data_IF_200087204712
#
_entry.id   IF_200087204712
#
_cell.length_a   1.000
_cell.length_b   1.000
_cell.length_c   1.000
_cell.angle_alpha   90.00
_cell.angle_beta   90.00
_cell.angle_gamma   90.00
#
_symmetry.space_group_name_H-M   'P 1'
#
loop_
_entity.id
_entity.type
_entity.pdbx_description
1 polymer ?
#
# COMPACT_ATOMS: atom_id res chain seq x y z
N UNK A 1 14.90 -5.48 4.44
CA UNK A 1 14.08 -5.09 3.10
C UNK A 1 13.19 -3.76 3.01
N UNK A 2 13.60 -3.34 2.13
CA UNK A 2 12.93 -1.67 2.42
C UNK A 2 11.42 -1.32 1.32
N UNK A 3 10.67 -0.94 2.15
CA UNK A 3 9.61 -0.95 0.86
C UNK A 3 9.60 0.02 -0.42
N UNK A 4 10.69 0.57 -0.84
CA UNK A 4 11.09 1.01 -1.42
C UNK A 4 11.45 0.29 -2.61
N UNK A 5 12.14 -0.63 -2.43
CA UNK A 5 12.80 -2.08 -3.37
C UNK A 5 11.66 -2.49 -3.79
N UNK A 6 10.38 -3.37 -2.55
CA UNK A 6 9.03 -3.61 -3.08
C UNK A 6 8.28 -3.06 -4.36
N UNK A 7 7.97 -1.29 -4.39
CA UNK A 7 7.50 -0.99 -5.01
C UNK A 7 8.44 -1.09 -6.40
N UNK A 8 9.96 -1.06 -6.72
CA UNK A 8 10.64 -1.35 -7.91
C UNK A 8 10.63 -2.44 -8.24
N UNK A 9 10.21 -3.58 -7.59
CA UNK A 9 10.02 -4.50 -8.29
C UNK A 9 8.78 -4.97 -8.91
N UNK A 10 7.22 -4.15 -7.82
CA UNK A 10 6.22 -4.13 -8.54
C UNK A 10 6.24 -3.29 -10.07
N UNK A 11 7.03 -2.24 -10.28
CA UNK A 11 7.30 -1.95 -11.20
C UNK A 11 7.94 -2.41 -12.53
N UNK A 12 8.77 -3.33 -11.96
CA UNK A 12 9.08 -4.02 -13.66
C UNK A 12 8.66 -5.28 -13.70
N UNK A 13 7.15 -5.84 -12.76
CA UNK A 13 6.30 -6.79 -12.94
C UNK A 13 5.37 -5.83 -13.93
N UNK A 14 5.05 -4.87 -13.67
CA UNK A 14 3.58 -3.80 -14.63
C UNK A 14 4.23 -3.91 -16.03
N UNK A 15 5.77 -3.42 -15.65
CA UNK A 15 6.47 -3.17 -17.25
C UNK A 15 6.49 -4.46 -18.02
N UNK A 16 6.65 -5.63 -17.33
CA UNK A 16 6.65 -6.91 -18.53
C UNK A 16 5.54 -7.51 -18.91
N UNK A 17 3.95 -6.12 -18.24
CA UNK A 17 2.96 -7.08 -19.04
C UNK A 17 2.10 -8.42 -18.53
N UNK A 18 2.77 -8.41 -17.07
CA UNK A 18 2.09 -9.78 -16.35
C UNK A 18 0.67 -9.68 -16.33
N UNK A 19 0.28 -10.82 -16.68
CA UNK A 19 -1.33 -11.33 -16.62
C UNK A 19 -2.04 -10.85 -15.17
N UNK A 20 -3.60 -10.86 -15.21
CA UNK A 20 -3.98 -10.66 -13.86
C UNK A 20 -4.07 -11.36 -12.63
N UNK A 21 -3.96 -12.61 -12.98
CA UNK A 21 -3.44 -13.54 -12.20
C UNK A 21 -2.43 -14.05 -11.08
N UNK A 22 -1.29 -13.16 -12.42
CA UNK A 22 0.20 -13.43 -11.38
C UNK A 22 -0.07 -12.51 -10.61
N UNK A 23 -0.40 -11.08 -11.33
CA UNK A 23 -0.42 -9.68 -10.63
C UNK A 23 -1.18 -10.32 -8.95
N UNK A 24 -2.27 -10.82 -9.21
CA UNK A 24 -2.44 -11.10 -7.81
C UNK A 24 -1.58 -12.28 -6.90
N UNK A 25 -1.07 -12.76 -7.28
CA UNK A 25 0.11 -13.62 -6.89
C UNK A 25 1.07 -12.78 -6.15
N UNK A 26 1.93 -11.58 -6.83
CA UNK A 26 2.38 -10.99 -6.81
C UNK A 26 1.72 -9.80 -5.54
N UNK A 27 0.93 -9.12 -6.03
CA UNK A 27 0.25 -8.14 -4.99
C UNK A 27 0.26 -8.83 -3.25
N UNK A 28 -0.29 -10.32 -3.84
CA UNK A 28 -0.77 -10.79 -1.96
C UNK A 28 0.73 -10.95 -1.65
N UNK A 29 1.87 -11.12 -2.62
CA UNK A 29 3.15 -11.57 -1.62
C UNK A 29 3.85 -10.11 -1.33
N UNK A 30 3.61 -8.92 -1.88
CA UNK A 30 4.21 -7.83 -1.63
C UNK A 30 2.93 -7.20 -0.70
N UNK A 31 1.86 -7.61 -0.13
CA UNK A 31 1.35 -6.96 0.81
C UNK A 31 1.55 -7.65 2.04
N UNK A 32 1.93 -9.42 2.27
CA UNK A 32 2.62 -9.87 3.52
C UNK A 32 4.25 -9.43 3.46
N UNK A 33 5.09 -9.24 2.62
CA UNK A 33 6.06 -8.46 2.76
C UNK A 33 6.36 -6.94 3.71
N UNK A 34 5.22 -5.81 2.74
CA UNK A 34 5.11 -4.61 3.54
C UNK A 34 4.62 -4.83 4.94
N UNK A 35 3.39 -6.08 4.89
CA UNK A 35 3.09 -5.76 6.36
C UNK A 35 3.99 -6.80 7.67
N UNK A 36 4.94 -7.13 6.74
CA UNK A 36 6.31 -7.75 7.97
C UNK A 36 7.11 -6.63 8.07
N UNK A 37 7.27 -5.72 7.02
CA UNK A 37 8.43 -4.67 7.47
C UNK A 37 7.42 -3.55 8.21
N UNK A 38 6.21 -3.19 8.13
CA UNK A 38 5.71 -2.34 8.89
C UNK A 38 5.60 -2.45 10.56
N UNK A 39 5.40 -3.99 10.86
CA UNK A 39 5.34 -4.91 11.96
C UNK A 39 6.53 -4.78 12.48
N UNK A 40 8.14 -5.03 12.25
CA UNK A 40 8.97 -5.27 12.39
C UNK A 40 9.22 -7.03 12.26
N UNK A 41 8.31 -7.38 11.63
CA UNK A 41 7.80 -8.89 11.62
C UNK A 41 8.94 -10.05 10.69
N UNK A 42 8.12 -10.99 10.68
CA UNK A 42 8.74 -11.76 9.86
C UNK A 42 7.72 -12.31 9.37
N UNK A 43 7.70 -13.47 7.95
CA UNK A 43 6.75 -13.82 6.92
C UNK A 43 6.86 -15.19 7.73
N UNK A 44 5.59 -15.83 7.68
CA UNK A 44 5.23 -17.04 8.22
C UNK A 44 5.63 -18.30 7.16
N UNK A 45 7.31 -18.66 7.42
CA UNK A 45 8.14 -19.47 6.42
C UNK A 45 7.68 -20.93 6.43
N UNK A 46 7.07 -21.76 7.74
CA UNK A 46 6.47 -22.79 7.53
C UNK A 46 5.09 -23.40 6.75
N UNK A 47 6.16 -24.20 5.52
CA UNK A 47 4.87 -24.88 4.96
C UNK A 47 4.19 -25.74 5.63
N UNK A 48 2.41 -25.40 5.48
CA UNK A 48 1.41 -26.06 6.56
C UNK A 48 1.13 -24.33 7.77
N UNK A 49 1.81 -23.72 7.54
CA UNK A 49 1.04 -22.52 8.51
C UNK A 49 -0.51 -22.22 8.52
N UNK A 50 -1.50 -22.50 9.35
CA UNK A 50 -2.50 -22.43 9.17
C UNK A 50 -3.30 -21.03 9.50
N UNK A 51 -3.23 -20.08 8.57
CA UNK A 51 -4.23 -18.96 8.53
C UNK A 51 -3.78 -17.85 8.60
N UNK A 52 -2.68 -17.66 8.90
CA UNK A 52 -1.49 -16.08 9.44
C UNK A 52 -0.24 -16.35 8.47
N UNK A 53 -0.20 -14.69 8.03
CA UNK A 53 0.86 -15.12 6.78
C UNK A 53 2.18 -14.17 7.27
N UNK A 54 2.05 -13.07 8.60
CA UNK A 54 2.99 -12.73 9.18
C UNK A 54 2.88 -12.97 10.71
N UNK A 55 4.26 -13.03 11.25
CA UNK A 55 4.81 -12.97 12.58
C UNK A 55 4.82 -11.39 13.27
N UNK A 56 4.28 -11.34 14.06
CA UNK A 56 5.37 -9.63 13.97
C UNK A 56 6.31 -9.47 15.17
N UNK A 57 7.27 -8.58 15.45
CA UNK A 57 8.07 -8.35 16.52
C UNK A 57 7.42 -8.84 17.82
N UNK A 58 6.29 -8.89 18.44
CA UNK A 58 5.54 -8.69 19.11
C UNK A 58 5.25 -9.97 19.55
N UNK A 59 5.26 -10.68 18.47
CA UNK A 59 4.66 -12.32 18.10
C UNK A 59 3.17 -12.71 17.91
N UNK A 60 2.72 -11.46 17.37
CA UNK A 60 1.36 -11.45 16.61
C UNK A 60 0.99 -11.84 15.79
N UNK A 61 0.16 -13.28 15.36
CA UNK A 61 -0.11 -14.00 14.22
C UNK A 61 -0.75 -12.75 13.47
N UNK A 62 -0.60 -12.42 11.86
CA UNK A 62 -1.24 -11.42 11.29
C UNK A 62 -1.73 -12.32 9.83
N UNK A 63 -3.25 -12.17 9.83
CA UNK A 63 -3.51 -12.14 8.42
C UNK A 63 -3.70 -11.29 7.50
N UNK A 64 -3.12 -10.91 6.18
CA UNK A 64 -2.94 -10.27 5.36
C UNK A 64 -3.79 -10.66 4.21
N UNK A 65 -4.38 -9.62 3.57
CA UNK A 65 -4.74 -9.88 2.32
C UNK A 65 -5.00 -8.58 1.21
N UNK A 66 -4.48 -8.61 0.27
CA UNK A 66 -4.08 -7.52 -0.50
C UNK A 66 -5.54 -6.97 -1.60
N UNK A 67 -5.62 -6.13 -1.80
CA UNK A 67 -6.91 -5.84 -3.08
C UNK A 67 -5.80 -4.76 -3.94
N UNK A 68 -6.04 -4.42 -5.25
CA UNK A 68 -5.99 -3.70 -6.23
C UNK A 68 -7.29 -2.89 -6.18
N UNK A 69 -8.32 -2.91 -6.09
CA UNK A 69 -9.29 -2.49 -6.33
C UNK A 69 -9.64 -1.28 -5.18
N UNK A 70 -10.09 -0.20 -5.08
CA UNK A 70 -10.48 0.79 -4.17
C UNK A 70 -11.88 0.98 -4.21
N UNK A 71 -13.01 0.19 -5.20
CA UNK A 71 -14.24 0.44 -5.15
C UNK A 71 -15.18 -0.08 -4.57
N UNK A 72 -14.64 -0.68 -2.89
CA UNK A 72 -15.32 -1.23 -2.07
C UNK A 72 -15.88 -2.51 -1.98
N UNK A 73 -16.10 -2.77 -3.50
CA UNK A 73 -17.13 -4.12 -4.01
C UNK A 73 -16.22 -5.38 -3.21
N UNK A 74 -15.05 -5.24 -3.12
CA UNK A 74 -14.31 -6.67 -2.81
C UNK A 74 -14.86 -7.04 -1.74
N UNK A 75 -14.44 -8.70 -1.15
CA UNK A 75 -15.21 -9.54 -0.19
C UNK A 75 -13.83 -10.31 0.30
N UNK A 76 -12.76 -9.94 1.19
CA UNK A 76 -11.74 -10.37 1.81
C UNK A 76 -12.54 -11.55 2.47
N UNK A 77 -12.36 -12.79 2.05
CA UNK A 77 -12.54 -14.50 2.65
C UNK A 77 -11.61 -15.03 3.64
N UNK A 78 -11.85 -15.12 4.69
CA UNK A 78 -10.85 -16.04 5.99
C UNK A 78 -11.40 -17.18 5.92
N UNK A 79 -11.08 -18.31 6.50
CA UNK A 79 -11.48 -19.69 6.57
C UNK A 79 -11.87 -19.57 8.31
N UNK A 80 -12.93 -20.34 8.60
CA UNK A 80 -13.27 -19.93 10.06
C UNK A 80 -12.64 -21.14 10.43
N UNK A 81 -11.69 -22.34 9.58
CA UNK A 81 -11.04 -23.31 11.08
C UNK A 81 -9.36 -22.47 11.17
N UNK A 82 -9.44 -21.79 10.05
CA UNK A 82 -7.98 -21.52 10.97
C UNK A 82 -7.92 -19.81 11.32
N UNK A 83 -8.86 -19.07 11.23
CA UNK A 83 -9.07 -17.51 11.86
C UNK A 83 -8.33 -17.49 13.32
N UNK A 84 -8.97 -18.40 14.08
CA UNK A 84 -8.99 -18.52 15.44
C UNK A 84 -7.41 -18.79 15.73
N UNK A 85 -6.29 -18.89 14.81
CA UNK A 85 -5.15 -18.59 15.12
C UNK A 85 -4.03 -17.45 14.82
N UNK A 86 -5.14 -16.64 14.19
CA UNK A 86 -4.62 -15.30 14.08
C UNK A 86 -5.36 -14.70 15.03
N UNK A 87 -4.28 -13.61 15.21
CA UNK A 87 -4.65 -12.08 16.35
C UNK A 87 -4.73 -10.90 15.82
N UNK A 88 -4.08 -10.59 14.30
CA UNK A 88 -4.87 -9.43 13.82
C UNK A 88 -5.06 -9.60 12.57
N UNK A 89 -5.73 -8.86 11.57
CA UNK A 89 -6.02 -8.54 10.38
C UNK A 89 -5.67 -7.46 9.82
N UNK A 90 -4.61 -7.82 8.81
CA UNK A 90 -4.46 -6.21 8.10
C UNK A 90 -4.22 -6.67 6.76
N UNK A 91 -5.12 -5.33 6.11
CA UNK A 91 -5.61 -5.66 4.61
C UNK A 91 -4.93 -4.01 3.74
N UNK A 92 -4.21 -4.55 2.96
CA UNK A 92 -3.14 -3.54 2.38
C UNK A 92 -3.74 -3.51 0.56
N UNK A 93 -4.03 -2.14 0.44
CA UNK A 93 -4.66 -1.50 -0.87
C UNK A 93 -3.02 -1.27 -1.90
N UNK A 94 -3.09 -2.09 -2.63
CA UNK A 94 -2.00 -1.79 -3.63
C UNK A 94 -2.34 -0.99 -4.98
N UNK A 95 -1.71 0.21 -5.47
CA UNK A 95 -2.50 0.79 -6.29
C UNK A 95 -1.13 0.49 -7.54
N UNK A 96 -1.57 -0.45 -8.01
CA UNK A 96 -0.66 -1.00 -9.48
C UNK A 96 -0.23 0.75 -10.50
N UNK A 97 -1.04 1.01 -10.81
CA UNK A 97 -0.58 2.52 -11.81
C UNK A 97 -0.12 3.54 -10.98
N UNK A 98 -0.23 3.65 -9.73
CA UNK A 98 0.56 4.92 -9.14
C UNK A 98 1.74 4.02 -8.32
N UNK A 99 1.56 2.62 -8.13
CA UNK A 99 2.86 2.23 -8.02
C UNK A 99 3.28 2.23 -5.83
N UNK A 100 1.78 2.37 -5.30
CA UNK A 100 1.76 2.46 -4.25
C UNK A 100 1.34 1.35 -2.94
N UNK A 101 1.49 1.27 -2.17
CA UNK A 101 1.01 0.27 -1.04
C UNK A 101 0.62 0.87 0.25
N UNK A 102 -0.49 0.72 0.43
CA UNK A 102 -1.82 1.66 1.54
C UNK A 102 -1.75 0.54 2.68
N UNK A 103 -1.72 0.26 3.63
CA UNK A 103 -2.53 -0.50 4.85
C UNK A 103 -3.98 0.00 4.90
N UNK A 104 -5.12 -0.21 4.67
CA UNK A 104 -6.18 0.28 4.84
C UNK A 104 -7.19 -0.29 5.34
N UNK A 105 -6.72 -1.08 6.30
CA UNK A 105 -7.54 -1.92 7.59
C UNK A 105 -6.51 -2.49 8.19
N UNK A 106 -6.28 -2.58 9.63
CA UNK A 106 -5.37 -2.88 10.65
C UNK A 106 -6.31 -2.81 12.14
N UNK A 107 -6.10 -4.36 12.59
CA UNK A 107 -6.58 -4.27 14.21
C UNK A 107 -6.77 -5.72 14.40
N UNK A 108 -7.02 -5.89 15.62
CA UNK A 108 -7.36 -7.17 16.32
C UNK A 108 -8.04 -8.10 15.81
N UNK A 109 -7.90 -9.19 15.67
CA UNK A 109 -9.74 -10.47 15.37
C UNK A 109 -10.79 -9.78 15.67
N UNK A 110 -10.94 -9.59 17.24
CA UNK A 110 -12.15 -9.30 17.46
C UNK A 110 -13.06 -8.35 17.10
N UNK A 111 -12.01 -7.09 16.64
CA UNK A 111 -12.64 -6.21 16.10
C UNK A 111 -12.89 -6.65 14.38
N UNK A 112 -12.37 -7.43 13.84
CA UNK A 112 -12.52 -7.70 12.74
C UNK A 112 -14.08 -8.43 12.71
N UNK A 113 -13.78 -9.22 13.49
CA UNK A 113 -14.91 -10.34 13.17
C UNK A 113 -16.22 -9.98 13.77
N UNK A 114 -16.23 -8.55 14.45
CA UNK A 114 -17.44 -7.48 14.17
C UNK A 114 -18.04 -6.93 13.07
N UNK A 115 -17.29 -7.25 11.66
CA UNK A 115 -17.54 -6.47 10.94
C UNK A 115 -17.91 -7.97 9.54
N UNK A 116 -17.15 -8.75 10.03
CA UNK A 116 -17.69 -9.91 9.10
C UNK A 116 -19.03 -10.62 8.92
N UNK A 117 -19.33 -11.05 7.95
CA UNK A 117 -20.51 -12.06 8.05
C UNK A 117 -20.15 -13.18 7.27
N UNK A 118 -20.63 -14.39 8.06
CA UNK A 118 -20.37 -15.91 7.47
C UNK A 118 -20.93 -15.87 6.29
N UNK A 119 -20.38 -16.35 5.41
CA UNK A 119 -20.56 -17.16 4.03
C UNK A 119 -22.24 -18.17 4.24
N UNK A 120 -23.06 -18.66 3.29
CA UNK A 120 -24.06 -18.69 3.52
C UNK A 120 -24.12 -20.79 3.39
N UNK A 121 -22.69 -20.94 3.47
CA UNK A 121 -21.90 -22.51 3.43
C UNK A 121 -21.20 -22.62 4.55
N UNK A 122 -21.67 -21.96 5.64
CA UNK A 122 -21.02 -21.85 6.77
C UNK A 122 -19.45 -21.88 7.03
N UNK A 123 -18.77 -22.07 5.67
CA UNK A 123 -17.35 -22.49 5.79
C UNK A 123 -16.45 -21.05 5.72
N UNK A 124 -16.70 -20.07 5.89
CA UNK A 124 -16.02 -18.90 5.56
C UNK A 124 -16.59 -17.48 6.13
N UNK A 125 -16.28 -16.43 6.61
CA UNK A 125 -16.12 -15.15 7.15
C UNK A 125 -15.75 -14.27 5.97
N UNK A 126 -16.71 -13.31 5.42
CA UNK A 126 -16.33 -12.31 4.71
C UNK A 126 -16.05 -10.91 5.13
N UNK A 127 -15.49 -10.53 5.00
CA UNK A 127 -15.31 -8.93 5.32
C UNK A 127 -15.36 -8.15 4.13
N UNK A 128 -16.32 -7.06 4.27
CA UNK A 128 -16.82 -6.26 3.02
C UNK A 128 -15.88 -4.78 3.10
N UNK A 129 -15.19 -4.82 1.87
CA UNK A 129 -14.26 -3.64 1.38
C UNK A 129 -14.44 -2.17 1.80
N UNK A 130 -16.24 -2.27 1.49
CA UNK A 130 -17.18 -0.78 2.02
C UNK A 130 -17.29 -0.55 3.03
N UNK A 131 -17.34 -1.80 4.35
CA UNK A 131 -17.51 -1.55 5.46
C UNK A 131 -15.71 -1.05 6.51
N UNK A 132 -14.56 -0.83 5.89
CA UNK A 132 -13.04 -0.94 5.76
C UNK A 132 -13.09 0.47 4.97
N UNK A 133 -13.62 1.05 4.20
CA UNK A 133 -13.41 2.31 3.92
C UNK A 133 -14.23 3.48 4.43
N UNK A 134 -15.29 2.56 5.45
CA UNK A 134 -15.56 4.00 6.40
C UNK A 134 -15.13 3.87 7.70
N UNK A 135 -14.58 2.81 8.22
CA UNK A 135 -13.65 2.63 8.91
C UNK A 135 -12.26 3.52 8.79
N UNK A 136 -11.62 3.28 8.04
CA UNK A 136 -9.98 3.65 7.97
C UNK A 136 -10.19 5.08 8.16
N UNK A 137 -10.68 6.15 7.96
CA UNK A 137 -10.82 7.24 8.41
C UNK A 137 -10.80 7.73 9.49
N UNK A 138 -11.17 6.47 10.92
CA UNK A 138 -10.92 6.90 11.94
C UNK A 138 -9.57 6.50 12.80
N UNK A 139 -8.98 5.72 12.09
CA UNK A 139 -7.69 5.54 12.09
C UNK A 139 -6.17 5.87 11.19
N UNK A 140 -6.01 6.85 12.11
CA UNK A 140 -4.43 7.47 11.50
C UNK A 140 -3.11 6.55 11.62
N UNK A 141 -3.57 6.13 10.79
CA UNK A 141 -2.15 5.25 10.44
C UNK A 141 -0.82 6.06 9.96
N UNK A 142 0.28 6.01 10.54
CA UNK A 142 1.48 6.39 10.89
C UNK A 142 1.68 7.16 9.60
N UNK A 143 1.74 8.02 9.11
CA UNK A 143 2.49 8.09 7.70
C UNK A 143 4.06 8.17 7.80
N UNK A 144 4.82 7.63 7.43
CA UNK A 144 6.47 7.47 7.38
C UNK A 144 7.04 8.33 6.03
N UNK A 145 7.63 9.37 6.52
CA UNK A 145 8.10 10.27 5.20
C UNK A 145 9.82 9.43 5.22
N UNK A 146 9.97 9.01 4.22
CA UNK A 146 11.32 8.37 4.05
C UNK A 146 12.09 9.93 3.26
N UNK A 147 11.74 10.84 2.22
CA UNK A 147 12.29 11.90 1.86
C UNK A 147 11.24 13.05 1.85
N UNK A 148 12.21 14.23 1.96
CA UNK A 148 11.28 15.57 2.09
C UNK A 148 12.45 16.75 1.19
N UNK A 149 11.92 17.60 0.27
CA UNK A 149 12.61 18.67 -0.32
C UNK A 149 11.79 19.94 -0.64
N UNK A 150 12.34 20.67 -0.20
CA UNK A 150 11.86 22.22 -0.20
C UNK A 150 12.09 22.64 -1.75
N UNK A 151 10.92 23.42 -2.32
CA UNK A 151 10.75 24.19 -3.78
C UNK A 151 9.94 25.58 -2.87
N UNK A 152 10.26 26.33 -3.69
CA UNK A 152 9.63 27.71 -2.95
C UNK A 152 8.82 27.98 -2.04
N UNK A 153 7.38 27.80 -1.86
CA UNK A 153 6.59 27.59 -0.92
C UNK A 153 6.07 26.10 -1.11
N UNK A 154 7.01 25.15 -1.11
CA UNK A 154 6.03 23.54 -1.25
C UNK A 154 7.23 23.11 -0.63
N UNK A 155 6.69 21.76 -0.10
CA UNK A 155 7.47 20.55 0.70
C UNK A 155 7.31 19.58 -0.36
N UNK A 156 7.61 19.20 -0.92
CA UNK A 156 7.65 17.76 -1.51
C UNK A 156 8.29 16.45 -0.62
N UNK A 157 7.00 16.02 0.17
CA UNK A 157 7.59 14.10 1.00
C UNK A 157 7.61 13.33 0.08
N UNK A 158 8.15 11.88 0.27
CA UNK A 158 8.09 10.62 -0.11
C UNK A 158 8.28 10.29 0.89
N UNK A 159 6.47 9.37 1.14
CA UNK A 159 6.10 8.29 2.07
C UNK A 159 6.84 7.11 1.64
N UNK A 160 7.07 6.73 2.49
CA UNK A 160 7.14 4.58 3.19
C UNK A 160 6.39 3.84 2.39
N UNK A 161 5.16 4.45 1.67
CA UNK A 161 3.99 3.98 1.10
C UNK A 161 4.43 4.12 -0.68
N UNK A 162 5.21 4.72 -0.53
CA UNK A 162 5.77 5.23 -2.05
C UNK A 162 4.64 6.37 -2.37
N UNK A 163 3.96 6.98 -1.60
CA UNK A 163 3.07 8.00 -2.17
C UNK A 163 3.89 9.31 -1.39
N UNK A 164 3.36 10.65 -2.76
CA UNK A 164 3.91 11.76 -2.89
C UNK A 164 2.99 12.32 -1.67
N UNK A 165 3.13 13.25 -1.13
CA UNK A 165 2.68 14.24 -0.45
C UNK A 165 3.52 15.55 -0.86
N UNK A 166 2.47 16.88 -1.06
CA UNK A 166 3.32 17.63 -1.06
C UNK A 166 2.34 18.79 -0.49
N UNK A 167 2.62 19.40 0.35
CA UNK A 167 2.96 20.82 1.24
C UNK A 167 2.70 22.00 0.90
N UNK A 168 1.65 22.77 0.67
CA UNK A 168 2.32 24.69 0.58
C UNK A 168 1.98 25.21 1.19
N UNK A 169 3.29 26.04 2.00
CA UNK A 169 3.02 26.97 3.48
C UNK A 169 2.32 25.44 4.80
N UNK A 170 2.96 24.46 4.62
CA UNK A 170 2.52 23.50 5.80
C UNK A 170 1.16 22.86 5.61
N UNK A 171 0.82 23.13 4.43
CA UNK A 171 -0.76 22.70 4.32
C UNK A 171 -1.14 21.59 3.11
N UNK A 172 -1.58 20.43 3.49
CA UNK A 172 -1.59 19.37 2.69
C UNK A 172 -2.45 19.69 1.07
N UNK A 173 -1.80 19.51 -0.03
CA UNK A 173 -2.18 19.84 -1.68
C UNK A 173 -2.98 18.66 -2.32
N UNK A 174 -4.05 18.69 -2.52
CA UNK A 174 -4.38 17.99 -2.79
C UNK A 174 -5.32 18.52 -4.43
N UNK A 175 -5.37 17.86 -5.67
CA UNK A 175 -5.09 16.57 -6.08
C UNK A 175 -2.89 17.61 -6.01
N UNK A 176 -2.50 16.47 -6.50
CA UNK A 176 -0.91 16.50 -6.53
C UNK A 176 -0.35 16.88 -7.61
N UNK A 177 -0.72 15.95 -8.50
CA UNK A 177 -0.19 15.03 -10.31
C UNK A 177 -0.12 16.77 -10.79
N UNK A 178 -0.80 17.55 -10.79
CA UNK A 178 -1.22 18.77 -11.66
C UNK A 178 -0.09 19.69 -10.98
N UNK A 179 0.29 20.22 -9.43
CA UNK A 179 1.13 21.03 -8.78
C UNK A 179 1.97 20.42 -9.10
N UNK A 180 3.03 19.21 -9.28
CA UNK A 180 3.98 18.59 -9.35
C UNK A 180 4.68 18.81 -10.98
N UNK A 181 3.59 18.50 -12.16
CA UNK A 181 3.82 18.68 -13.06
C UNK A 181 4.38 20.14 -13.08
N UNK A 182 3.64 21.50 -13.00
CA UNK A 182 3.65 23.00 -12.91
C UNK A 182 5.47 23.17 -12.63
N UNK A 183 5.87 22.31 -11.25
CA UNK A 183 7.22 22.55 -10.62
C UNK A 183 8.20 21.37 -11.88
N UNK A 184 7.99 20.24 -12.30
CA UNK A 184 8.59 19.56 -13.00
C UNK A 184 9.27 19.99 -14.26
N UNK A 185 8.52 21.05 -14.93
CA UNK A 185 8.19 22.07 -16.48
C UNK A 185 9.06 23.06 -15.72
N UNK A 186 9.07 23.68 -14.36
CA UNK A 186 10.50 25.10 -14.32
C UNK A 186 11.73 24.52 -14.15
N UNK A 187 11.51 23.41 -13.16
CA UNK A 187 12.65 22.65 -13.08
C UNK A 187 13.62 21.88 -14.36
N UNK A 188 13.20 21.68 -15.56
CA UNK A 188 13.20 20.93 -17.39
C UNK A 188 13.04 19.68 -16.55
N UNK A 189 12.71 19.20 -15.54
CA UNK A 189 12.12 17.71 -15.44
C UNK A 189 11.02 17.03 -16.45
N UNK A 190 11.61 16.04 -17.03
CA UNK A 190 10.59 15.82 -17.86
C UNK A 190 9.23 14.97 -17.49
N UNK A 191 8.13 15.30 -18.10
CA UNK A 191 6.66 14.85 -17.34
C UNK A 191 6.83 12.78 -17.88
N UNK A 192 7.35 12.71 -19.12
CA UNK A 192 6.68 11.49 -19.94
C UNK A 192 8.23 11.00 -19.49
N UNK A 193 7.75 9.37 -19.27
CA UNK A 193 8.48 7.96 -18.75
C UNK A 193 9.09 7.34 -20.30
N UNK A 194 9.96 6.79 -20.21
CA UNK A 194 10.94 5.98 -21.06
C UNK A 194 9.82 5.25 -22.31
N UNK A 195 8.87 5.12 -21.98
CA UNK A 195 7.97 4.72 -23.08
C UNK A 195 7.15 5.39 -22.99
N UNK A 196 6.98 6.68 -23.76
CA UNK A 196 6.32 7.86 -24.01
C UNK A 196 5.31 8.13 -23.21
N UNK A 197 4.48 7.73 -22.43
CA UNK A 197 3.46 7.84 -21.14
C UNK A 197 3.79 8.57 -20.67
N UNK A 198 2.43 9.61 -19.91
CA UNK A 198 2.68 10.76 -18.74
C UNK A 198 3.53 9.62 -16.93
N UNK A 199 3.82 10.32 -16.92
CA UNK A 199 4.90 9.99 -15.49
C UNK A 199 3.54 9.58 -14.55
N UNK A 200 3.35 8.85 -13.38
CA UNK A 200 2.75 9.07 -11.99
C UNK A 200 2.70 9.58 -11.03
N UNK A 201 2.26 9.92 -10.66
CA UNK A 201 2.80 10.97 -9.54
C UNK A 201 3.82 10.65 -8.74
N UNK A 202 3.89 9.37 -8.02
CA UNK A 202 5.24 8.42 -7.96
C UNK A 202 6.50 9.02 -8.61
N UNK A 203 6.48 8.61 -10.10
CA UNK A 203 7.34 8.95 -10.92
C UNK A 203 7.91 10.09 -11.13
N UNK A 204 6.77 11.06 -11.13
CA UNK A 204 7.56 12.80 -10.84
C UNK A 204 8.16 13.03 -9.77
N UNK A 205 7.35 13.29 -8.95
CA UNK A 205 7.50 13.06 -7.27
C UNK A 205 9.20 12.74 -7.25
N UNK A 206 9.77 11.27 -7.28
CA UNK A 206 10.99 10.99 -7.54
C UNK A 206 11.87 11.61 -8.43
N UNK A 207 11.72 12.12 -9.66
CA UNK A 207 12.72 12.92 -10.06
C UNK A 207 12.72 14.16 -9.75
N UNK A 208 11.48 14.87 -9.34
CA UNK A 208 11.92 15.54 -8.90
C UNK A 208 12.93 16.08 -7.70
N UNK A 209 12.35 15.13 -6.58
CA UNK A 209 13.43 15.16 -5.34
C UNK A 209 14.99 14.55 -5.62
N UNK A 210 14.78 13.74 -6.60
CA UNK A 210 16.06 13.68 -6.80
C UNK A 210 16.87 14.61 -7.94
N UNK A 211 16.02 15.60 -8.70
CA UNK A 211 16.86 16.44 -9.51
C UNK A 211 17.00 17.85 -8.11
N UNK A 212 16.40 18.15 -7.09
CA UNK A 212 16.46 18.91 -6.20
C UNK A 212 18.09 18.46 -4.90
N UNK A 213 17.82 17.41 -4.98
CA UNK A 213 19.22 16.56 -4.20
C UNK A 213 20.56 17.12 -4.61
N UNK A 214 20.62 16.90 -5.95
CA UNK A 214 21.84 16.55 -7.02
C UNK A 214 22.49 17.80 -7.25
N UNK A 215 21.27 19.17 -6.64
CA UNK A 215 21.42 20.25 -7.11
C UNK A 215 22.50 21.36 -5.67
#
# INVERSE_FOLDING_TARGET
MSSSNLLCWLEQETNWGTNRGELTFITGRLGELYTAIMTNGEMASKTNQEGYDVVSEQGEHISVKSTTSNKGTHHFRFNKTTLNKVDRVVIVYINVEELTIQIIYDAPIEEAKQLMVETSDGSQYNLSQSKLLTKSKSNKIKKVVMDDVHYELFTIQKLESGTIVLLENGKEVTPVKPVLRKIAQKMGVDINNGNGNLKTTRGLGNDIIKQLKNN
#
